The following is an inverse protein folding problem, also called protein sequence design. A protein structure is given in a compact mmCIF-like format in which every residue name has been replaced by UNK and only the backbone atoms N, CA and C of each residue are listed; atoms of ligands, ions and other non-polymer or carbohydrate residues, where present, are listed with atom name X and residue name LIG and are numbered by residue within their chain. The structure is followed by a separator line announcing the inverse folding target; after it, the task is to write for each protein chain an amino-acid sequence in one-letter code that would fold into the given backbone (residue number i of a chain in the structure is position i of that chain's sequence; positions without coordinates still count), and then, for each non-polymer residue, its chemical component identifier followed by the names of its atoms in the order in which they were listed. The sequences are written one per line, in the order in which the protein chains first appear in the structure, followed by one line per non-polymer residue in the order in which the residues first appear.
data_IF_043481181745
#
_entry.id   IF_043481181745
#
_cell.length_a   1.000
_cell.length_b   1.000
_cell.length_c   1.000
_cell.angle_alpha   90.00
_cell.angle_beta   90.00
_cell.angle_gamma   90.00
#
_symmetry.space_group_name_H-M   'P 1'
#
loop_
_entity.id
_entity.type
_entity.pdbx_description
1 polymer ?
#
# COMPACT_ATOMS: atom_id res chain seq x y z
N UNK A 1 26.04 -41.15 19.21
CA UNK A 1 26.06 -39.58 19.49
C UNK A 1 25.32 -38.87 18.31
N UNK A 2 26.68 -38.80 17.46
CA UNK A 2 26.63 -38.25 16.75
C UNK A 2 25.44 -38.05 15.40
N UNK A 3 24.49 -39.15 14.84
CA UNK A 3 23.51 -38.92 14.40
C UNK A 3 22.19 -37.61 14.96
N UNK A 4 22.35 -38.23 15.96
CA UNK A 4 21.57 -36.53 16.58
C UNK A 4 21.68 -35.30 16.88
N UNK A 5 23.21 -35.05 16.64
CA UNK A 5 23.80 -33.99 16.76
C UNK A 5 23.26 -33.55 15.12
N UNK A 6 23.88 -34.39 14.49
CA UNK A 6 23.65 -33.83 12.49
C UNK A 6 21.92 -33.42 12.18
N UNK A 7 21.30 -34.25 12.65
CA UNK A 7 19.45 -33.83 12.86
C UNK A 7 19.29 -32.43 13.75
N UNK A 8 20.03 -32.11 14.48
CA UNK A 8 19.82 -31.13 15.60
C UNK A 8 20.58 -29.78 14.49
N UNK A 9 21.63 -29.55 14.54
CA UNK A 9 22.41 -28.75 13.78
C UNK A 9 21.43 -28.56 12.13
N UNK A 10 20.95 -29.78 11.35
CA UNK A 10 20.09 -29.76 10.38
C UNK A 10 18.54 -28.88 10.53
N UNK A 11 18.30 -28.90 11.93
CA UNK A 11 16.75 -28.47 11.80
C UNK A 11 17.13 -27.30 12.37
N UNK A 12 18.15 -26.85 13.36
CA UNK A 12 18.71 -25.23 12.95
C UNK A 12 18.61 -24.40 11.68
N UNK A 13 19.56 -25.15 11.08
CA UNK A 13 20.01 -24.35 9.80
C UNK A 13 18.53 -24.41 8.95
N UNK A 14 17.50 -25.56 8.54
CA UNK A 14 16.28 -25.01 8.26
C UNK A 14 15.53 -24.04 9.18
N UNK A 15 15.23 -23.82 10.25
CA UNK A 15 14.64 -22.85 11.07
C UNK A 15 15.11 -21.75 10.65
N UNK A 16 16.40 -21.42 10.76
CA UNK A 16 17.40 -20.13 10.77
C UNK A 16 17.02 -19.39 9.00
N UNK A 17 16.69 -20.47 7.96
CA UNK A 17 16.63 -20.41 6.69
C UNK A 17 15.37 -19.60 6.53
N UNK A 18 14.69 -20.37 6.95
CA UNK A 18 12.98 -19.93 7.06
C UNK A 18 12.97 -18.61 7.75
N UNK A 19 13.06 -18.32 8.92
CA UNK A 19 13.19 -17.13 9.38
C UNK A 19 14.11 -15.97 8.89
N UNK A 20 15.04 -16.32 8.28
CA UNK A 20 16.06 -15.26 6.84
C UNK A 20 14.65 -15.03 5.69
N UNK A 21 14.34 -15.34 5.23
CA UNK A 21 13.18 -15.95 3.94
C UNK A 21 12.09 -14.83 4.71
N UNK A 22 11.36 -15.27 5.74
CA UNK A 22 10.57 -14.50 6.15
C UNK A 22 10.16 -12.97 6.42
N UNK A 23 11.59 -12.94 7.25
CA UNK A 23 12.29 -11.39 7.27
C UNK A 23 12.49 -10.27 5.94
N UNK A 24 13.20 -10.60 4.99
CA UNK A 24 13.14 -10.70 3.86
C UNK A 24 11.86 -10.34 3.23
N UNK A 25 11.16 -11.29 3.01
CA UNK A 25 9.12 -11.20 2.40
C UNK A 25 9.29 -10.00 3.11
N UNK A 26 8.77 -9.58 4.30
CA UNK A 26 8.15 -8.84 5.07
C UNK A 26 8.83 -7.50 5.15
N UNK A 27 10.20 -7.32 4.70
CA UNK A 27 10.75 -6.02 4.15
C UNK A 27 10.44 -5.72 2.95
N UNK A 28 10.35 -6.77 1.98
CA UNK A 28 10.45 -6.38 0.60
C UNK A 28 8.67 -5.77 0.39
N UNK A 29 7.79 -6.59 1.47
CA UNK A 29 6.55 -6.37 1.01
C UNK A 29 6.18 -4.78 1.70
N UNK A 30 6.93 -4.29 2.91
CA UNK A 30 6.60 -3.01 3.61
C UNK A 30 8.10 -2.07 2.32
N UNK A 31 8.49 -2.21 2.25
CA UNK A 31 8.96 -1.10 1.40
C UNK A 31 8.44 -0.86 0.00
N UNK A 32 7.44 -2.08 -0.89
CA UNK A 32 6.34 -1.59 -1.57
C UNK A 32 5.03 -0.81 -1.76
N UNK A 33 5.09 -1.03 0.07
CA UNK A 33 3.87 -0.75 0.66
C UNK A 33 4.32 0.83 0.79
N UNK A 34 5.37 1.06 1.21
CA UNK A 34 5.63 2.50 1.90
C UNK A 34 6.36 3.32 -0.02
N UNK A 35 6.43 2.63 -1.01
CA UNK A 35 6.61 3.37 -1.83
C UNK A 35 5.44 3.47 -2.74
N UNK A 36 4.75 2.59 -2.31
CA UNK A 36 3.17 3.05 -3.44
C UNK A 36 2.33 4.22 -2.71
N UNK A 37 2.58 4.26 -0.99
CA UNK A 37 1.94 5.22 -0.33
C UNK A 37 2.59 6.66 -0.79
N UNK A 38 4.03 7.14 -1.16
CA UNK A 38 4.71 7.79 -1.84
C UNK A 38 4.20 8.01 -3.24
N UNK A 39 4.19 6.97 -3.81
CA UNK A 39 3.44 7.43 -5.58
C UNK A 39 1.80 7.61 -5.11
N UNK A 40 1.13 7.66 -4.28
CA UNK A 40 -0.31 7.84 -4.34
C UNK A 40 -0.47 9.53 -3.75
N UNK A 41 0.82 9.91 -2.62
CA UNK A 41 0.87 10.93 -2.67
C UNK A 41 1.79 11.97 -2.96
N UNK A 42 1.99 11.33 -3.92
CA UNK A 42 2.83 12.53 -5.10
C UNK A 42 1.49 12.85 -5.90
N UNK A 43 0.44 12.03 -6.57
CA UNK A 43 -0.51 11.80 -7.42
C UNK A 43 -1.45 12.79 -6.57
N UNK A 44 -1.89 12.51 -5.38
CA UNK A 44 -3.20 13.48 -4.57
C UNK A 44 -2.09 15.25 -4.72
N UNK A 45 -0.85 15.43 -4.48
CA UNK A 45 -0.68 16.80 -4.68
C UNK A 45 -0.52 16.98 -6.17
N UNK A 46 0.35 16.32 -7.11
CA UNK A 46 -0.04 16.86 -8.35
C UNK A 46 -1.54 17.02 -8.88
N UNK A 47 -2.22 16.39 -8.75
CA UNK A 47 -3.84 16.49 -8.78
C UNK A 47 -4.41 17.47 -7.96
N UNK A 48 -4.52 18.14 -6.90
CA UNK A 48 -4.36 19.06 -6.19
C UNK A 48 -4.16 20.45 -6.57
N UNK A 49 -2.63 20.54 -7.45
CA UNK A 49 -2.32 21.70 -8.54
C UNK A 49 -2.48 21.55 -9.66
N UNK A 50 -2.53 20.68 -10.59
CA UNK A 50 -2.83 20.34 -11.67
C UNK A 50 -4.03 20.40 -12.41
N UNK A 51 -5.41 19.48 -11.50
CA UNK A 51 -6.62 19.23 -11.62
C UNK A 51 -7.22 19.93 -11.45
N UNK A 52 -7.25 20.67 -10.34
CA UNK A 52 -8.00 21.16 -9.37
C UNK A 52 -9.05 21.99 -10.36
N UNK A 53 -8.81 23.24 -11.12
CA UNK A 53 -9.17 23.61 -12.46
C UNK A 53 -10.02 23.40 -13.27
N UNK A 54 -9.49 21.82 -13.64
CA UNK A 54 -10.29 21.06 -14.37
C UNK A 54 -11.98 20.31 -13.84
N UNK A 55 -11.49 20.16 -12.73
CA UNK A 55 -12.71 19.36 -11.21
C UNK A 55 -13.71 20.22 -11.55
N UNK A 56 -13.40 21.70 -11.21
CA UNK A 56 -14.25 22.47 -10.82
C UNK A 56 -15.11 22.81 -12.29
N UNK A 57 -14.45 22.73 -13.20
CA UNK A 57 -14.93 23.45 -14.49
C UNK A 57 -15.77 22.23 -15.50
N UNK A 58 -15.39 20.57 -15.55
CA UNK A 58 -15.98 19.81 -15.94
C UNK A 58 -16.24 18.61 -14.88
N UNK A 59 -17.48 18.15 -14.85
CA UNK A 59 -17.26 16.76 -14.19
C UNK A 59 -17.24 15.39 -14.83
N UNK A 60 -16.56 15.68 -16.23
CA UNK A 60 -16.37 14.72 -17.25
C UNK A 60 -15.21 14.12 -16.72
N UNK A 61 -13.80 15.61 -16.28
CA UNK A 61 -12.64 14.81 -16.12
C UNK A 61 -12.34 13.53 -14.86
N UNK A 62 -13.57 13.85 -13.79
CA UNK A 62 -13.57 12.68 -13.00
C UNK A 62 -13.59 11.47 -13.24
N UNK A 63 -15.34 11.15 -14.66
CA UNK A 63 -15.25 10.15 -14.65
C UNK A 63 -14.18 9.72 -15.81
N UNK A 64 -13.36 10.16 -16.54
CA UNK A 64 -12.55 9.48 -17.16
C UNK A 64 -11.47 9.09 -16.84
N UNK A 65 -10.81 9.98 -15.13
CA UNK A 65 -9.88 9.38 -14.73
C UNK A 65 -10.57 7.97 -13.57
N UNK A 66 -11.80 7.78 -13.59
CA UNK A 66 -12.18 6.79 -12.69
C UNK A 66 -12.25 5.91 -13.80
N UNK A 67 -12.49 5.61 -14.85
CA UNK A 67 -12.36 4.65 -15.92
C UNK A 67 -11.08 4.48 -16.44
N UNK A 68 -9.84 5.94 -16.14
CA UNK A 68 -8.29 5.07 -16.44
C UNK A 68 -8.32 3.66 -14.64
N UNK A 69 -8.37 4.45 -13.94
CA UNK A 69 -8.16 3.97 -12.35
C UNK A 69 -8.80 2.84 -12.82
N UNK A 70 -10.02 2.09 -13.22
CA UNK A 70 -10.79 0.85 -13.46
C UNK A 70 -9.85 -0.13 -14.30
N UNK A 71 -9.58 0.38 -15.90
CA UNK A 71 -8.83 -0.36 -16.53
C UNK A 71 -7.36 -0.46 -16.07
N UNK A 72 -6.83 0.05 -15.18
CA UNK A 72 -5.45 -0.31 -14.45
C UNK A 72 -5.75 -0.74 -13.71
N UNK A 73 -6.81 -0.67 -12.86
CA UNK A 73 -7.72 -2.49 -11.78
C UNK A 73 -7.02 -3.89 -12.54
N UNK A 74 -7.34 -3.55 -13.78
CA UNK A 74 -8.60 -4.91 -14.36
C UNK A 74 -6.56 -5.31 -14.94
N UNK A 75 -5.68 -4.47 -15.78
CA UNK A 75 -4.36 -4.54 -16.31
C UNK A 75 -3.75 -4.64 -15.27
N UNK A 76 -3.52 -4.49 -13.98
CA UNK A 76 -3.21 -4.77 -13.00
C UNK A 76 -3.29 -6.45 -12.12
N UNK A 77 -4.28 -6.56 -12.27
CA UNK A 77 -4.58 -8.25 -11.73
C UNK A 77 -4.67 -9.12 -12.70
N UNK A 78 -4.78 -8.62 -14.13
CA UNK A 78 -4.33 -9.44 -15.49
C UNK A 78 -2.63 -9.69 -15.01
N UNK A 79 -2.15 -8.93 -14.92
CA UNK A 79 -0.33 -8.79 -15.04
C UNK A 79 0.20 -9.03 -13.73
N UNK A 80 -0.66 -9.67 -13.11
CA UNK A 80 0.18 -9.35 -11.33
C UNK A 80 1.31 -10.26 -10.82
N UNK A 81 1.12 -11.06 -11.91
CA UNK A 81 2.25 -12.56 -12.14
C UNK A 81 3.53 -11.98 -12.97
N UNK A 82 3.39 -10.85 -13.52
CA UNK A 82 4.71 -10.78 -14.69
C UNK A 82 5.29 -9.43 -13.97
N UNK A 83 6.67 -9.71 -13.36
CA UNK A 83 7.75 -8.78 -12.81
C UNK A 83 8.39 -8.46 -14.38
N UNK A 84 8.84 -6.93 -14.10
CA UNK A 84 8.82 -5.81 -13.80
C UNK A 84 7.21 -5.14 -13.68
N UNK A 85 6.38 -5.59 -14.86
CA UNK A 85 5.36 -5.41 -15.30
C UNK A 85 4.47 -4.62 -14.23
N UNK A 86 4.25 -5.66 -13.41
CA UNK A 86 3.22 -5.84 -12.31
C UNK A 86 3.68 -4.25 -11.81
N UNK A 87 4.74 -4.18 -10.78
CA UNK A 87 5.36 -3.37 -10.20
C UNK A 87 5.10 -1.64 -11.03
N UNK A 88 4.80 -1.57 -12.61
CA UNK A 88 4.75 -0.72 -13.39
C UNK A 88 3.36 -0.01 -13.15
N UNK A 89 2.59 -1.40 -13.04
CA UNK A 89 1.40 -1.02 -13.08
C UNK A 89 0.49 -0.92 -11.67
N UNK A 90 1.39 -1.58 -10.71
CA UNK A 90 0.98 -0.82 -9.39
C UNK A 90 1.41 0.16 -9.00
N UNK A 91 2.14 1.11 -9.14
CA UNK A 91 2.50 2.48 -8.95
C UNK A 91 1.97 3.43 -9.81
N UNK A 92 1.44 3.01 -11.17
CA UNK A 92 0.77 3.73 -11.95
C UNK A 92 -0.72 4.00 -11.56
N UNK A 93 -1.32 2.55 -11.29
CA UNK A 93 -2.60 2.53 -10.61
C UNK A 93 -2.63 3.06 -9.15
N UNK A 94 -1.67 3.41 -8.14
CA UNK A 94 -2.13 4.02 -6.96
C UNK A 94 -1.39 5.62 -6.88
N UNK A 95 -1.04 6.16 -7.95
CA UNK A 95 -0.65 7.44 -8.43
C UNK A 95 -2.38 7.94 -9.12
N UNK A 96 -2.37 7.17 -10.26
CA UNK A 96 -3.62 7.08 -10.49
C UNK A 96 -4.95 7.31 -9.18
N UNK A 97 -4.89 7.07 -8.49
CA UNK A 97 -5.73 7.06 -7.32
C UNK A 97 -5.70 8.01 -6.43
N UNK A 98 -4.48 8.09 -6.25
CA UNK A 98 -4.01 9.60 -5.95
C UNK A 98 -4.36 10.85 -6.48
N UNK A 99 -4.65 10.79 -7.76
CA UNK A 99 -5.13 11.48 -8.77
C UNK A 99 -6.82 11.68 -8.09
N UNK A 100 -7.09 10.56 -8.15
CA UNK A 100 -8.62 10.23 -8.17
C UNK A 100 -9.24 10.86 -6.92
N UNK A 101 -8.52 11.03 -5.84
CA UNK A 101 -8.72 11.38 -4.34
C UNK A 101 -8.72 13.48 -4.41
N UNK A 102 -8.24 13.56 -5.87
CA UNK A 102 -8.39 14.94 -5.55
C UNK A 102 -9.72 15.73 -5.50
N UNK A 103 -10.53 15.39 -5.71
CA UNK A 103 -11.83 16.22 -5.37
C UNK A 103 -12.61 16.21 -3.90
N UNK A 104 -11.94 15.26 -3.42
CA UNK A 104 -12.34 14.83 -2.05
C UNK A 104 -11.59 15.84 -1.31
N UNK A 105 -10.31 15.84 -1.47
CA UNK A 105 -9.19 16.30 -0.84
C UNK A 105 -9.23 17.91 -0.94
N UNK A 106 -9.81 18.70 -2.40
CA UNK A 106 -10.44 19.95 -2.19
C UNK A 106 -11.87 20.32 -1.62
N UNK A 107 -12.68 19.14 -1.43
CA UNK A 107 -13.78 19.33 -0.36
C UNK A 107 -13.14 19.55 0.66
N UNK A 108 -12.50 18.66 1.30
CA UNK A 108 -12.28 19.30 2.63
C UNK A 108 -11.26 20.33 2.97
N UNK A 109 -10.28 20.60 2.35
CA UNK A 109 -9.63 21.84 2.01
C UNK A 109 -10.58 23.19 2.25
N UNK A 110 -11.90 23.17 1.64
CA UNK A 110 -12.52 23.94 1.16
C UNK A 110 -13.16 24.29 3.00
N UNK A 111 -13.23 23.19 3.33
CA UNK A 111 -13.92 23.46 5.14
C UNK A 111 -13.36 23.89 6.32
N UNK A 112 -13.45 24.94 6.94
CA UNK A 112 -12.73 25.88 8.12
C UNK A 112 -11.62 24.30 8.65
N UNK A 113 -10.45 24.78 8.73
CA UNK A 113 -9.54 24.17 8.61
C UNK A 113 -9.25 22.81 8.09
N UNK A 114 -9.47 22.49 7.19
CA UNK A 114 -9.13 21.55 6.41
C UNK A 114 -8.02 21.07 6.02
N UNK A 115 -6.90 21.44 6.39
CA UNK A 115 -5.47 21.28 6.05
C UNK A 115 -5.49 20.54 7.32
N UNK A 116 -5.72 21.21 8.90
CA UNK A 116 -5.71 20.26 9.96
C UNK A 116 -6.60 19.04 9.93
N UNK A 117 -7.92 18.77 9.51
CA UNK A 117 -8.48 17.31 9.33
C UNK A 117 -7.78 16.89 8.95
N UNK A 118 -7.44 17.15 7.32
CA UNK A 118 -6.54 15.72 7.01
C UNK A 118 -5.20 15.65 7.31
N UNK A 119 -4.17 16.15 8.23
CA UNK A 119 -3.22 16.27 8.31
C UNK A 119 -3.30 14.88 9.43
N UNK A 120 -4.79 15.29 10.41
CA UNK A 120 -5.10 15.01 11.62
C UNK A 120 -5.59 13.28 11.09
N UNK A 121 -6.49 12.76 10.16
CA UNK A 121 -7.18 11.83 9.33
C UNK A 121 -5.33 10.97 9.27
N UNK A 122 -4.66 11.69 8.57
CA UNK A 122 -3.26 10.91 8.34
C UNK A 122 -2.49 10.57 9.34
N UNK A 123 -2.89 11.37 10.17
CA UNK A 123 -1.20 10.78 11.56
C UNK A 123 -2.77 10.10 12.27
N UNK A 124 -3.53 9.66 12.04
CA UNK A 124 -4.63 8.53 12.64
C UNK A 124 -4.08 7.41 12.13
N UNK A 125 -4.24 7.47 10.85
CA UNK A 125 -4.35 6.04 10.04
C UNK A 125 -2.83 5.57 10.02
N UNK A 126 -1.71 6.61 9.78
CA UNK A 126 -0.51 6.40 10.27
C UNK A 126 -0.34 5.39 11.31
N UNK A 127 -0.23 6.27 13.01
CA UNK A 127 -0.23 5.63 14.22
C UNK A 127 -0.88 4.67 14.42
N UNK A 128 -2.19 4.05 13.81
CA UNK A 128 -3.03 2.85 14.00
C UNK A 128 -2.23 1.75 13.31
N UNK A 129 -2.02 2.02 12.10
CA UNK A 129 -1.68 1.30 10.75
C UNK A 129 0.00 0.94 11.55
N UNK A 130 0.76 2.18 11.93
CA UNK A 130 2.45 1.47 12.75
C UNK A 130 2.13 0.65 14.17
N UNK A 131 1.03 0.79 14.71
CA UNK A 131 1.08 0.54 15.65
C UNK A 131 0.62 -0.78 15.85
N UNK A 132 -0.88 -1.35 14.83
CA UNK A 132 -0.98 -3.17 14.86
C UNK A 132 0.13 -3.63 13.55
N UNK A 133 1.11 -2.92 12.86
CA UNK A 133 2.33 -3.29 12.05
C UNK A 133 3.09 -4.28 13.76
N UNK A 134 3.64 -3.44 14.21
CA UNK A 134 4.16 -4.03 15.63
C UNK A 134 3.50 -4.87 16.22
N UNK A 135 2.17 -4.53 16.51
CA UNK A 135 1.59 -5.72 17.57
C UNK A 135 1.62 -7.01 16.29
N UNK A 136 1.41 -7.24 15.33
CA UNK A 136 1.49 -8.17 14.61
C UNK A 136 2.90 -8.75 14.33
N UNK A 137 3.97 -7.79 14.36
CA UNK A 137 4.90 -8.72 14.06
C UNK A 137 5.60 -9.04 15.08
N UNK A 138 5.00 -8.88 16.35
CA UNK A 138 5.56 -9.35 17.78
C UNK A 138 4.87 -10.07 18.53
N UNK A 139 3.79 -10.19 18.21
CA UNK A 139 2.72 -11.12 18.50
C UNK A 139 2.67 -12.41 18.16
N UNK A 140 2.80 -13.46 19.10
CA UNK A 140 3.01 -15.32 19.31
C UNK A 140 1.61 -15.74 18.98
N UNK A 141 0.47 -14.87 18.79
CA UNK A 141 -0.77 -14.97 18.30
C UNK A 141 -1.07 -15.66 16.83
N UNK A 142 -1.20 -17.08 16.53
CA UNK A 142 -1.51 -17.68 15.20
C UNK A 142 -3.23 -17.06 14.48
N UNK A 143 -2.74 -15.79 13.69
CA UNK A 143 -4.29 -15.82 12.90
C UNK A 143 -4.56 -16.05 12.03
N UNK A 144 -3.89 -17.21 11.41
CA UNK A 144 -4.22 -17.97 10.70
C UNK A 144 -5.80 -18.37 10.72
N UNK A 145 -6.78 -18.43 11.33
CA UNK A 145 -7.94 -18.79 11.00
C UNK A 145 -8.74 -17.83 10.76
N UNK A 146 -8.55 -16.75 10.82
CA UNK A 146 -9.10 -15.30 10.50
C UNK A 146 -9.02 -15.12 8.91
N UNK A 147 -8.16 -16.02 8.12
CA UNK A 147 -7.65 -15.81 6.74
C UNK A 147 -8.40 -16.91 5.76
N UNK A 148 -9.10 -18.24 6.54
CA UNK A 148 -9.65 -18.73 5.98
C UNK A 148 -11.20 -18.34 5.61
N UNK A 149 -11.48 -17.49 4.04
CA UNK A 149 -12.89 -17.73 3.89
C UNK A 149 -12.94 -18.76 2.38
#
# INVERSE_FOLDING_TARGET
MSLYDRDYSRSKEFENTRSSELSIFIKQTYQLFAASLLAATVGAYVGIFALASFFIQSQVTFWILFAVEIGLLFALQWKKREAPLNLVLLFGFTFCSGLTLTPLLISVLALPAGGIIIAQAFALTTVAFAGLSVFAMNTKKDFTVMGKA
#
